data_IF_575469690080
#
_entry.id   IF_575469690080
#
_cell.length_a   1.000
_cell.length_b   1.000
_cell.length_c   1.000
_cell.angle_alpha   90.00
_cell.angle_beta   90.00
_cell.angle_gamma   90.00
#
_symmetry.space_group_name_H-M   'P 1'
#
loop_
_entity.id
_entity.type
_entity.pdbx_description
1 polymer ?
#
# COMPACT_ATOMS: atom_id res chain seq x y z
N UNK A 1 0.90 0.80 23.00
CA UNK A 1 0.45 -0.86 22.08
C UNK A 1 -1.39 -0.20 21.76
N UNK A 2 -1.25 0.13 20.47
CA UNK A 2 -3.10 0.21 19.80
C UNK A 2 -3.70 -1.08 20.20
N UNK A 3 -4.52 -0.98 21.40
CA UNK A 3 -5.69 -2.44 21.04
C UNK A 3 -6.53 -2.48 19.94
N UNK A 4 -6.71 -3.63 19.99
CA UNK A 4 -8.16 -3.55 18.85
C UNK A 4 -9.44 -2.95 19.36
N UNK A 5 -9.50 -3.14 20.80
CA UNK A 5 -10.53 -2.42 21.41
C UNK A 5 -10.30 -0.55 21.14
N UNK A 6 -9.43 -0.17 21.30
CA UNK A 6 -8.99 1.24 20.47
C UNK A 6 -9.68 1.21 19.28
N UNK A 7 -9.01 0.80 18.66
CA UNK A 7 -9.24 0.73 17.14
C UNK A 7 -10.50 0.62 16.78
N UNK A 8 -11.50 -0.35 17.26
CA UNK A 8 -13.41 -0.78 17.47
C UNK A 8 -13.64 0.89 17.67
N UNK A 9 -13.32 1.70 18.61
CA UNK A 9 -13.96 2.55 18.99
C UNK A 9 -13.81 3.79 18.36
N UNK A 10 -12.46 4.05 18.04
CA UNK A 10 -11.95 5.12 16.99
C UNK A 10 -12.73 4.56 15.71
N UNK A 11 -13.06 3.67 15.40
CA UNK A 11 -14.05 3.06 14.04
C UNK A 11 -15.49 3.12 14.01
N UNK A 12 -16.13 3.02 15.24
CA UNK A 12 -17.50 3.51 15.46
C UNK A 12 -17.93 4.71 15.67
N UNK A 13 -16.83 5.86 15.89
CA UNK A 13 -16.87 7.15 15.94
C UNK A 13 -17.33 8.15 14.15
N UNK A 14 -16.39 7.87 13.53
CA UNK A 14 -16.22 8.54 12.89
C UNK A 14 -16.06 7.65 11.14
N UNK A 15 -16.71 6.63 10.94
CA UNK A 15 -16.57 5.97 9.86
C UNK A 15 -18.04 6.34 8.78
N UNK A 16 -17.36 6.65 7.83
CA UNK A 16 -19.00 6.88 6.42
C UNK A 16 -19.28 5.97 5.95
N UNK A 17 -20.42 5.83 5.94
CA UNK A 17 -21.24 4.21 5.60
C UNK A 17 -20.66 3.81 4.47
N UNK A 18 -20.05 4.82 3.82
CA UNK A 18 -20.00 3.99 1.77
C UNK A 18 -18.76 3.14 2.39
N UNK A 19 -17.83 3.77 2.87
CA UNK A 19 -16.72 2.53 3.65
C UNK A 19 -17.10 0.99 4.00
N UNK A 20 -18.07 1.30 4.97
CA UNK A 20 -18.60 0.41 5.60
C UNK A 20 -18.84 -0.90 4.59
N UNK A 21 -20.17 -0.24 3.51
CA UNK A 21 -20.61 -0.97 2.65
C UNK A 21 -19.64 -1.52 1.83
N UNK A 22 -18.58 -0.73 1.18
CA UNK A 22 -17.76 -1.17 0.45
C UNK A 22 -16.84 -2.59 1.41
N UNK A 23 -16.29 -2.25 1.98
CA UNK A 23 -15.74 -3.05 3.53
C UNK A 23 -16.49 -4.54 3.85
N UNK A 24 -17.85 -4.21 4.61
CA UNK A 24 -18.53 -5.59 4.26
C UNK A 24 -18.87 -6.21 3.17
N UNK A 25 -18.83 -5.96 1.72
CA UNK A 25 -19.55 -6.53 0.54
C UNK A 25 -17.89 -7.27 0.38
N UNK A 26 -16.57 -7.02 0.84
CA UNK A 26 -15.64 -7.89 0.73
C UNK A 26 -14.87 -8.60 1.59
N UNK A 27 -15.05 -8.06 2.87
CA UNK A 27 -14.72 -9.06 4.34
C UNK A 27 -15.57 -10.23 4.91
N UNK A 28 -16.75 -9.59 4.40
CA UNK A 28 -17.74 -10.86 4.48
C UNK A 28 -17.51 -12.55 4.09
N UNK A 29 -16.32 -12.45 3.29
CA UNK A 29 -15.95 -13.84 1.94
C UNK A 29 -14.88 -14.56 2.76
N UNK A 30 -14.36 -14.31 4.63
CA UNK A 30 -13.00 -14.71 4.51
C UNK A 30 -11.86 -14.33 4.30
N UNK A 31 -11.36 -13.27 4.07
CA UNK A 31 -10.39 -12.96 3.47
C UNK A 31 -9.26 -11.84 4.28
N UNK A 32 -9.39 -11.75 5.21
CA UNK A 32 -8.41 -10.97 5.99
C UNK A 32 -9.57 -10.86 7.44
N UNK A 33 -8.91 -10.62 8.48
CA UNK A 33 -9.74 -10.37 10.28
C UNK A 33 -9.59 -9.53 9.89
N UNK A 34 -10.52 -8.64 10.94
CA UNK A 34 -11.12 -7.09 10.91
C UNK A 34 -9.95 -6.58 11.58
N UNK A 35 -8.88 -7.18 11.90
CA UNK A 35 -7.75 -6.42 12.86
C UNK A 35 -7.15 -5.25 11.18
N UNK A 36 -7.40 -5.17 10.27
CA UNK A 36 -6.78 -4.32 9.19
C UNK A 36 -7.86 -3.19 8.87
N UNK A 37 -8.94 -3.25 9.17
CA UNK A 37 -10.00 -2.01 9.33
C UNK A 37 -8.82 -0.83 8.97
N UNK A 38 -8.46 0.10 9.87
CA UNK A 38 -8.11 1.24 9.52
C UNK A 38 -7.10 0.98 8.82
N UNK A 39 -6.21 0.28 8.24
CA UNK A 39 -5.69 0.40 7.30
C UNK A 39 -6.42 0.87 6.02
N UNK A 40 -7.20 0.28 5.36
CA UNK A 40 -7.83 0.53 4.36
C UNK A 40 -8.85 2.01 4.43
N UNK A 41 -9.28 2.12 5.59
CA UNK A 41 -9.82 3.33 5.91
C UNK A 41 -9.12 4.76 5.80
N UNK A 42 -7.68 4.24 5.88
CA UNK A 42 -6.69 5.18 5.55
C UNK A 42 -6.54 5.70 4.12
N UNK A 43 -6.08 4.62 3.57
CA UNK A 43 -6.53 4.52 1.80
C UNK A 43 -7.46 5.12 1.58
N UNK A 44 -8.79 4.62 1.84
CA UNK A 44 -9.92 5.33 1.13
C UNK A 44 -10.30 6.69 1.21
N UNK A 45 -9.82 7.59 2.80
CA UNK A 45 -9.71 8.92 3.21
C UNK A 45 -9.21 9.42 2.06
N UNK A 46 -7.75 8.55 1.90
CA UNK A 46 -6.64 9.63 1.06
C UNK A 46 -6.42 9.67 -0.37
N UNK A 47 -7.63 8.16 -1.20
CA UNK A 47 -7.63 8.17 -2.42
C UNK A 47 -8.93 9.16 -2.48
N UNK A 48 -10.17 9.82 -1.23
CA UNK A 48 -11.08 10.41 -2.04
C UNK A 48 -10.38 12.22 -1.59
N UNK A 49 -8.91 11.99 -1.19
CA UNK A 49 -8.45 13.37 -1.06
C UNK A 49 -7.85 13.51 -2.84
N UNK A 50 -7.33 12.38 -2.95
CA UNK A 50 -6.34 12.54 -3.91
C UNK A 50 -7.41 12.47 -5.19
N UNK A 51 -8.35 12.21 -5.33
CA UNK A 51 -9.15 12.09 -6.58
C UNK A 51 -9.67 13.33 -7.03
N UNK A 52 -9.07 14.30 -6.43
CA UNK A 52 -9.31 16.15 -7.00
C UNK A 52 -8.15 16.16 -6.83
N UNK A 53 -6.99 15.73 -7.25
CA UNK A 53 -5.77 16.17 -7.88
C UNK A 53 -5.49 15.41 -9.44
N UNK A 54 -4.80 16.34 -10.63
CA UNK A 54 -4.70 15.99 -11.57
C UNK A 54 -2.98 15.09 -11.75
N UNK A 55 -3.82 13.40 -11.57
CA UNK A 55 -2.81 12.35 -11.89
C UNK A 55 -3.59 10.92 -11.34
N UNK A 56 -2.80 10.17 -11.19
CA UNK A 56 -3.15 8.60 -11.63
C UNK A 56 -3.09 8.12 -9.84
N UNK A 57 -3.29 6.93 -9.68
CA UNK A 57 -3.26 6.18 -8.85
C UNK A 57 -2.20 5.16 -8.61
N UNK A 58 -1.36 4.99 -7.87
CA UNK A 58 -0.19 3.17 -8.22
C UNK A 58 -0.09 2.80 -6.33
N UNK A 59 -0.64 1.97 -6.58
CA UNK A 59 0.16 0.44 -6.04
C UNK A 59 0.98 -0.22 -6.51
N UNK A 60 2.29 -0.23 -5.42
CA UNK A 60 3.54 -1.37 -5.19
C UNK A 60 3.43 -1.65 -4.54
N UNK A 61 3.48 -3.13 -4.35
CA UNK A 61 3.13 -4.31 -3.76
C UNK A 61 1.71 -4.76 -3.27
N UNK A 62 1.11 -5.44 -4.43
CA UNK A 62 -0.77 -5.68 -4.92
C UNK A 62 -1.03 -6.89 -3.83
N UNK A 63 -0.27 -7.81 -3.86
CA UNK A 63 -1.20 -9.39 -2.94
C UNK A 63 -1.90 -9.48 -4.02
N UNK A 64 -3.18 -9.60 -3.10
CA UNK A 64 -4.30 -10.66 -3.46
C UNK A 64 -5.41 -9.50 -4.10
N UNK A 65 -5.03 -7.87 -3.60
CA UNK A 65 -5.35 -6.63 -4.21
C UNK A 65 -6.67 -6.50 -3.21
N UNK A 66 -6.62 -6.41 -1.91
CA UNK A 66 -7.59 -6.09 -1.06
C UNK A 66 -7.20 -4.23 -0.92
N UNK A 67 -6.50 -4.15 -0.75
CA UNK A 67 -5.88 -2.43 -0.71
C UNK A 67 -6.59 -1.84 -2.31
N UNK A 68 -6.37 -2.28 -3.37
CA UNK A 68 -6.90 -2.28 -4.24
C UNK A 68 -8.13 -1.33 -4.83
N UNK A 69 -8.90 -2.54 -4.17
CA UNK A 69 -10.31 -2.33 -4.04
C UNK A 69 -10.68 -0.94 -3.89
N UNK A 70 -10.10 -0.55 -2.52
CA UNK A 70 -10.51 0.36 -1.27
C UNK A 70 -10.01 1.97 -2.43
N UNK A 71 -8.82 2.11 -2.58
CA UNK A 71 -8.15 3.18 -3.89
C UNK A 71 -9.07 3.79 -5.15
N UNK A 72 -9.87 1.91 -5.63
CA UNK A 72 -10.42 2.24 -6.85
C UNK A 72 -11.47 2.49 -6.93
N UNK A 73 -12.09 2.49 -5.74
CA UNK A 73 -13.81 2.95 -5.61
C UNK A 73 -13.67 4.17 -5.58
N UNK A 74 -12.54 4.86 -5.19
CA UNK A 74 -12.32 6.41 -5.00
C UNK A 74 -11.49 6.78 -6.24
N UNK A 75 -11.11 6.42 -7.05
CA UNK A 75 -10.27 6.92 -8.32
C UNK A 75 -10.64 6.79 -9.38
N UNK A 76 -10.74 8.15 -9.81
CA UNK A 76 -11.44 8.43 -11.07
C UNK A 76 -10.80 8.72 -12.44
N UNK A 77 -9.30 8.24 -12.12
CA UNK A 77 -7.88 8.09 -13.51
C UNK A 77 -8.19 7.05 -13.34
N UNK A 78 -6.75 6.37 -13.46
CA UNK A 78 -6.50 4.75 -13.84
C UNK A 78 -5.59 4.21 -12.29
N UNK A 79 -6.11 3.14 -12.07
CA UNK A 79 -5.49 2.69 -10.84
C UNK A 79 -4.56 1.77 -11.38
N UNK A 80 -2.66 2.44 -10.94
CA UNK A 80 -1.42 1.36 -11.51
C UNK A 80 -1.66 0.14 -10.44
N UNK A 81 -1.05 -1.28 -10.83
CA UNK A 81 -1.05 -1.88 -9.69
C UNK A 81 0.40 -2.96 -10.71
N UNK A 82 1.14 -2.42 -9.46
CA UNK A 82 2.66 -2.95 -9.86
C UNK A 82 2.82 -4.08 -8.83
N UNK A 83 2.91 -5.58 -9.15
CA UNK A 83 3.41 -7.00 -8.72
C UNK A 83 4.33 -7.61 -9.10
N UNK A 84 5.01 -8.50 -8.91
CA UNK A 84 5.92 -9.58 -9.59
C UNK A 84 4.55 -11.04 -8.89
N UNK A 85 3.76 -10.81 -8.51
CA UNK A 85 3.06 -12.07 -8.04
C UNK A 85 3.74 -13.40 -7.74
N UNK A 86 4.85 -13.27 -7.61
CA UNK A 86 5.70 -14.06 -7.15
C UNK A 86 6.79 -14.29 -5.94
N UNK A 87 6.13 -13.89 -5.45
CA UNK A 87 6.53 -13.96 -3.57
C UNK A 87 7.50 -12.45 -3.49
N UNK A 88 7.91 -12.44 -2.42
CA UNK A 88 9.23 -11.24 -1.88
C UNK A 88 10.69 -11.39 -2.92
N UNK A 89 11.55 -10.54 -3.23
CA UNK A 89 12.45 -10.16 -3.68
C UNK A 89 13.72 -11.00 -2.73
N UNK A 90 14.60 -11.39 -2.74
CA UNK A 90 15.69 -11.72 -1.71
C UNK A 90 15.92 -10.33 -0.93
N UNK A 91 16.28 -10.72 0.68
CA UNK A 91 16.41 -10.29 1.21
C UNK A 91 17.99 -9.13 1.29
N UNK A 92 17.75 -8.47 1.62
CA UNK A 92 18.87 -7.94 2.38
C UNK A 92 19.39 -7.34 3.92
N UNK A 93 20.49 -7.06 3.98
CA UNK A 93 21.03 -6.60 5.42
C UNK A 93 20.01 -5.53 6.05
N UNK A 94 19.85 -4.55 4.95
CA UNK A 94 18.81 -3.44 5.69
C UNK A 94 17.30 -4.11 5.98
N UNK A 95 16.63 -5.36 5.49
CA UNK A 95 15.64 -6.32 5.93
C UNK A 95 15.65 -6.87 7.23
N UNK A 96 15.34 -6.59 7.98
CA UNK A 96 15.48 -6.88 9.40
C UNK A 96 15.37 -8.36 10.13
N UNK A 97 15.97 -8.92 10.92
CA UNK A 97 16.11 -10.42 11.15
C UNK A 97 14.54 -10.41 11.81
N UNK A 98 13.55 -10.06 12.00
CA UNK A 98 12.09 -10.06 12.42
C UNK A 98 11.90 -11.77 11.43
N UNK A 99 12.40 -11.82 10.30
CA UNK A 99 12.65 -12.72 9.50
C UNK A 99 14.30 -13.51 9.65
N UNK A 100 14.08 -14.38 10.34
CA UNK A 100 15.18 -15.36 10.67
C UNK A 100 15.58 -15.40 8.99
N UNK A 101 16.78 -14.90 8.98
CA UNK A 101 17.81 -15.31 7.27
C UNK A 101 17.64 -16.67 6.94
N UNK A 102 17.37 -17.27 7.72
CA UNK A 102 17.76 -18.71 7.50
C UNK A 102 16.35 -19.54 7.43
N UNK A 103 15.38 -19.04 7.67
CA UNK A 103 13.36 -19.36 7.29
C UNK A 103 13.01 -18.51 6.48
N UNK A 104 13.51 -19.03 4.86
CA UNK A 104 12.92 -18.72 3.71
C UNK A 104 11.26 -18.91 3.36
N UNK A 105 10.21 -19.88 4.43
CA UNK A 105 9.36 -20.19 4.88
C UNK A 105 8.25 -19.09 4.50
N UNK A 106 8.57 -17.84 4.71
CA UNK A 106 7.33 -16.68 4.73
C UNK A 106 7.17 -16.09 3.38
N UNK A 107 8.68 -16.44 2.35
CA UNK A 107 8.70 -15.86 0.76
C UNK A 107 7.22 -16.05 0.36
N UNK A 108 6.97 -17.58 -0.12
CA UNK A 108 6.29 -18.35 -0.45
C UNK A 108 4.82 -17.38 -0.23
N UNK A 109 4.34 -16.82 0.90
CA UNK A 109 3.65 -16.83 1.41
C UNK A 109 2.45 -15.36 0.40
N UNK A 110 3.07 -14.73 -0.60
CA UNK A 110 3.20 -13.86 -0.90
C UNK A 110 2.95 -13.97 -2.54
N UNK A 111 3.32 -15.26 -2.80
CA UNK A 111 2.90 -16.02 -4.03
C UNK A 111 1.88 -16.44 -4.75
N UNK A 112 1.02 -15.41 -5.54
CA UNK A 112 -0.77 -15.50 -5.66
C UNK A 112 -0.57 -15.26 -7.43
N UNK A 113 -1.08 -16.35 -8.15
CA UNK A 113 -1.41 -16.03 -9.35
C UNK A 113 -2.10 -14.97 -9.74
N UNK A 114 -1.63 -14.09 -11.01
CA UNK A 114 -2.18 -12.77 -10.95
C UNK A 114 -3.91 -13.21 -11.63
N UNK A 115 -4.02 -14.06 -11.67
CA UNK A 115 -5.57 -14.40 -12.40
C UNK A 115 -6.80 -14.69 -11.56
N UNK A 116 -6.29 -14.87 -10.14
CA UNK A 116 -6.89 -14.73 -8.88
C UNK A 116 -7.35 -12.88 -8.11
N UNK A 117 -6.00 -12.95 -8.78
CA UNK A 117 -6.06 -11.12 -8.61
C UNK A 117 -7.03 -10.19 -9.15
N UNK A 118 -7.12 -10.99 -10.33
CA UNK A 118 -7.94 -10.44 -11.63
C UNK A 118 -9.39 -10.99 -11.06
N UNK A 119 -9.39 -11.71 -11.01
CA UNK A 119 -11.07 -12.08 -10.49
C UNK A 119 -11.33 -11.80 -9.40
N UNK A 120 -10.86 -11.75 -8.38
CA UNK A 120 -10.94 -10.69 -7.25
C UNK A 120 -11.11 -9.18 -7.55
N UNK A 121 -10.55 -8.10 -8.14
CA UNK A 121 -10.77 -7.41 -8.82
C UNK A 121 -11.56 -6.96 -9.88
N UNK A 122 -12.31 -8.01 -10.35
CA UNK A 122 -13.28 -7.67 -11.70
C UNK A 122 -14.20 -6.78 -11.35
N UNK A 123 -14.93 -6.49 -10.20
CA UNK A 123 -15.83 -5.36 -10.52
C UNK A 123 -15.42 -4.08 -10.38
N UNK A 124 -13.91 -3.41 -10.59
CA UNK A 124 -13.03 -2.28 -10.55
C UNK A 124 -12.69 -2.15 -11.87
N UNK A 125 -13.06 -1.12 -12.55
CA UNK A 125 -13.59 -1.02 -13.87
C UNK A 125 -11.81 -0.17 -14.55
N UNK A 126 -11.34 0.59 -13.84
CA UNK A 126 -9.88 1.47 -13.72
C UNK A 126 -8.70 0.95 -13.13
N UNK A 127 -8.26 -0.26 -13.77
CA UNK A 127 -7.13 -1.15 -13.26
C UNK A 127 -6.43 -0.94 -14.22
N UNK A 128 -5.10 -0.98 -14.32
CA UNK A 128 -3.70 -1.49 -15.11
C UNK A 128 -2.71 -1.98 -14.32
N UNK A 129 -2.82 -3.74 -15.03
CA UNK A 129 -1.77 -4.45 -14.05
C UNK A 129 -0.44 -3.93 -15.37
N UNK A 130 0.78 -4.11 -14.14
CA UNK A 130 2.34 -4.11 -14.62
C UNK A 130 3.10 -5.50 -13.45
N UNK A 131 2.78 -6.23 -14.49
CA UNK A 131 3.16 -7.55 -13.67
C UNK A 131 5.28 -7.51 -13.95
N UNK A 132 5.73 -7.68 -13.08
CA UNK A 132 6.90 -7.62 -13.19
C UNK A 132 8.05 -7.54 -11.58
N UNK A 133 9.48 -7.44 -11.33
CA UNK A 133 10.33 -7.46 -10.81
C UNK A 133 10.52 -5.93 -10.42
N UNK A 134 10.38 -5.05 -9.20
CA UNK A 134 10.94 -3.86 -9.15
C UNK A 134 12.62 -4.07 -8.88
N UNK A 135 13.15 -2.73 -9.54
CA UNK A 135 12.93 -1.69 -10.57
C UNK A 135 12.55 -2.27 -12.14
N UNK A 136 12.98 -3.38 -12.64
CA UNK A 136 12.65 -3.67 -13.98
C UNK A 136 11.10 -3.55 -14.55
N UNK A 137 10.23 -3.38 -13.94
CA UNK A 137 8.98 -2.99 -14.05
C UNK A 137 8.85 -1.53 -14.48
N UNK A 138 9.25 -0.47 -13.74
CA UNK A 138 9.16 0.49 -13.62
C UNK A 138 9.40 1.91 -14.43
N UNK A 139 8.77 1.52 -15.48
CA UNK A 139 8.52 2.51 -16.84
C UNK A 139 7.61 3.26 -17.32
N UNK A 140 6.66 3.61 -16.55
CA UNK A 140 5.45 4.62 -16.18
C UNK A 140 5.88 5.67 -16.79
N UNK A 141 5.32 6.56 -17.39
CA UNK A 141 5.27 8.00 -17.68
C UNK A 141 4.06 8.72 -17.18
N UNK A 142 3.78 9.04 -15.96
CA UNK A 142 2.56 9.49 -15.38
C UNK A 142 2.54 10.20 -14.24
N UNK A 143 1.69 11.38 -14.12
CA UNK A 143 1.74 12.18 -12.96
C UNK A 143 0.56 11.43 -12.11
N UNK A 144 0.96 11.39 -10.82
CA UNK A 144 1.09 10.49 -9.66
C UNK A 144 0.24 11.45 -8.75
N UNK A 145 -1.01 11.28 -8.34
CA UNK A 145 -1.83 11.95 -7.29
C UNK A 145 -2.39 11.11 -5.84
N UNK A 146 -2.02 9.40 -5.93
CA UNK A 146 -2.04 8.81 -4.85
C UNK A 146 -0.83 7.89 -5.32
N UNK A 147 0.18 7.79 -4.08
CA UNK A 147 1.02 6.11 -4.26
C UNK A 147 1.26 5.36 -2.70
N UNK A 148 0.77 4.56 -3.43
CA UNK A 148 0.44 3.35 -2.00
C UNK A 148 1.80 2.54 -2.13
N UNK A 149 2.34 2.10 -1.38
CA UNK A 149 3.89 1.87 -1.27
C UNK A 149 3.75 0.33 -0.17
N UNK A 150 3.53 -0.95 -0.91
CA UNK A 150 3.50 -2.02 0.49
C UNK A 150 4.22 -3.20 -0.03
N UNK A 151 5.82 -3.08 0.22
CA UNK A 151 6.67 -3.77 -0.53
C UNK A 151 6.91 -4.56 0.65
N UNK A 152 7.26 -4.38 1.81
CA UNK A 152 8.14 -4.72 3.11
C UNK A 152 9.31 -4.62 3.14
N UNK A 153 10.14 -4.99 2.00
CA UNK A 153 11.51 -4.78 1.53
C UNK A 153 11.99 -3.54 1.11
N UNK A 154 13.47 -3.21 1.85
CA UNK A 154 14.22 -2.09 1.76
C UNK A 154 14.34 -1.50 0.51
N UNK A 155 15.03 -2.53 -0.44
CA UNK A 155 15.50 -1.94 -1.89
C UNK A 155 14.09 -1.47 -3.02
N UNK A 156 13.38 -2.58 -2.59
CA UNK A 156 11.93 -2.08 -3.85
C UNK A 156 11.15 -0.83 -3.88
N UNK A 157 10.92 -0.77 -1.87
CA UNK A 157 10.61 0.29 -1.22
C UNK A 157 11.29 1.67 -1.67
N UNK A 158 12.59 1.31 -1.59
CA UNK A 158 13.67 2.57 -2.16
C UNK A 158 13.77 2.69 -3.76
N UNK A 159 14.11 1.66 -4.13
CA UNK A 159 13.64 2.16 -5.64
C UNK A 159 12.35 2.49 -6.47
N UNK A 160 11.29 2.56 -5.90
CA UNK A 160 9.97 2.88 -6.21
C UNK A 160 10.39 4.02 -5.90
N UNK A 161 10.05 4.99 -4.53
CA UNK A 161 10.54 6.39 -3.96
C UNK A 161 11.37 7.20 -4.90
N UNK A 162 12.22 6.45 -5.35
CA UNK A 162 13.94 7.19 -6.22
C UNK A 162 12.55 7.45 -8.00
N UNK A 163 12.33 6.32 -7.57
CA UNK A 163 11.68 6.58 -9.22
C UNK A 163 9.71 7.33 -9.14
N UNK A 164 9.60 7.06 -8.02
CA UNK A 164 7.82 7.91 -8.47
C UNK A 164 8.06 9.34 -7.97
N UNK A 165 9.13 9.66 -6.69
CA UNK A 165 8.83 10.73 -6.22
C UNK A 165 8.67 12.44 -7.18
N UNK A 166 9.82 12.11 -8.43
CA UNK A 166 9.06 13.02 -9.21
C UNK A 166 7.94 13.96 -10.11
N UNK A 167 7.49 12.10 -10.15
CA UNK A 167 6.12 12.28 -10.88
C UNK A 167 4.87 12.59 -9.86
N UNK A 168 5.14 12.36 -8.70
CA UNK A 168 3.58 12.58 -7.85
C UNK A 168 3.78 14.36 -7.83
N UNK A 169 2.36 14.47 -7.97
CA UNK A 169 2.01 16.04 -8.30
C UNK A 169 2.06 16.97 -7.14
N UNK A 170 2.28 18.41 -7.01
CA UNK A 170 2.18 18.77 -5.76
C UNK A 170 0.72 18.87 -5.26
N UNK A 171 0.83 18.67 -3.92
CA UNK A 171 -0.45 18.02 -2.76
C UNK A 171 -0.42 16.69 -3.14
N UNK A 172 -0.21 16.04 -4.02
CA UNK A 172 -0.09 14.52 -3.94
C UNK A 172 0.20 13.69 -2.59
N UNK A 173 -0.09 12.75 -2.29
CA UNK A 173 -0.46 11.73 -1.22
C UNK A 173 1.18 10.63 -2.07
N UNK A 174 1.06 10.22 -0.59
CA UNK A 174 2.19 9.09 -0.70
C UNK A 174 1.86 8.10 0.76
N UNK A 175 1.23 7.04 0.53
CA UNK A 175 0.77 6.45 2.14
C UNK A 175 2.05 5.06 1.40
N UNK A 176 2.92 4.72 2.56
CA UNK A 176 3.62 3.68 3.04
C UNK A 176 3.76 2.88 3.97
N UNK A 177 3.78 1.73 4.43
CA UNK A 177 4.04 0.80 5.41
C UNK A 177 4.87 1.15 6.09
N UNK A 178 4.45 1.56 7.34
CA UNK A 178 5.97 2.07 8.48
C UNK A 178 5.06 1.70 9.92
N UNK A 179 5.83 0.44 10.46
CA UNK A 179 5.86 0.18 11.55
C UNK A 179 6.88 0.60 12.69
N UNK A 180 6.45 1.61 13.45
CA UNK A 180 7.92 2.35 14.17
C UNK A 180 8.14 1.28 15.18
N UNK A 181 7.39 0.25 15.44
CA UNK A 181 8.44 -1.48 16.39
C UNK A 181 9.13 -2.01 15.72
N UNK A 182 8.98 -2.38 14.53
CA UNK A 182 9.58 -3.43 13.48
C UNK A 182 9.81 -2.43 12.19
N UNK A 183 11.36 -3.04 12.44
CA UNK A 183 12.47 -2.52 11.58
C UNK A 183 12.39 -3.07 10.76
N UNK A 184 11.05 -3.40 9.94
CA UNK A 184 11.21 -3.27 8.27
C UNK A 184 12.12 -2.62 7.32
N UNK A 185 12.44 -3.73 6.57
CA UNK A 185 13.12 -2.82 5.07
C UNK A 185 12.01 -1.65 4.79
N UNK A 186 11.20 -1.79 4.01
CA UNK A 186 10.28 -0.73 3.87
C UNK A 186 10.39 0.73 4.63
N UNK A 187 10.18 0.79 6.34
CA UNK A 187 10.10 1.57 7.84
C UNK A 187 11.58 2.15 6.65
N UNK A 188 12.73 1.64 7.25
CA UNK A 188 14.38 2.22 6.42
C UNK A 188 14.17 2.55 5.63
N UNK A 189 13.88 2.11 4.40
CA UNK A 189 14.25 2.73 3.32
C UNK A 189 12.77 3.96 2.93
N UNK A 190 11.96 4.34 3.57
CA UNK A 190 11.28 5.39 3.85
C UNK A 190 11.68 6.57 4.53
N UNK A 191 12.29 5.89 5.59
CA UNK A 191 13.20 7.62 6.72
C UNK A 191 14.46 8.04 5.70
N UNK A 192 14.90 6.83 5.23
CA UNK A 192 16.32 7.21 4.74
C UNK A 192 15.83 8.11 3.71
N UNK A 193 14.63 8.04 2.90
CA UNK A 193 14.64 8.74 1.48
C UNK A 193 14.26 10.06 1.97
N UNK A 194 13.50 10.11 3.07
CA UNK A 194 12.18 11.42 3.75
C UNK A 194 13.00 12.00 4.70
N UNK A 195 14.52 12.01 4.99
CA UNK A 195 15.44 11.92 6.47
C UNK A 195 14.92 13.64 6.85
N UNK A 196 15.19 14.42 5.47
CA UNK A 196 15.04 15.85 6.27
C UNK A 196 13.33 16.77 6.13
N UNK A 197 12.43 15.10 5.12
CA UNK A 197 11.16 16.01 5.32
C UNK A 197 11.08 16.30 6.84
N UNK A 198 10.07 17.14 7.13
CA UNK A 198 10.05 17.24 8.96
C UNK A 198 8.28 16.74 9.12
N UNK A 199 7.51 16.62 7.68
CA UNK A 199 6.27 16.69 7.63
C UNK A 199 5.59 14.84 7.64
N UNK A 200 6.20 14.03 7.96
CA UNK A 200 5.80 12.64 7.92
C UNK A 200 4.98 12.24 8.94
N UNK A 201 3.56 12.30 8.70
CA UNK A 201 2.59 11.70 9.70
C UNK A 201 2.78 10.62 9.91
N UNK A 202 3.34 9.88 10.87
CA UNK A 202 2.89 9.04 11.50
C UNK A 202 1.81 8.54 12.17
N UNK A 203 1.00 7.16 11.75
CA UNK A 203 -0.15 7.22 11.81
C UNK A 203 -0.16 5.67 12.94
N UNK A 204 -0.74 5.50 13.90
CA UNK A 204 -0.53 4.40 15.15
C UNK A 204 -1.19 2.70 14.21
N UNK A 205 -1.41 3.08 13.19
CA UNK A 205 -2.21 1.91 11.89
C UNK A 205 -1.14 1.17 11.37
N UNK A 206 0.32 2.25 11.62
CA UNK A 206 1.70 1.51 11.00
C UNK A 206 1.81 1.91 9.54
N UNK A 207 0.79 2.65 9.36
CA UNK A 207 1.14 3.82 7.84
C UNK A 207 1.88 5.46 8.34
N UNK A 208 2.49 5.69 7.59
CA UNK A 208 3.21 6.95 6.93
C UNK A 208 2.55 7.61 5.94
N UNK A 209 1.79 8.94 5.92
CA UNK A 209 1.44 9.81 5.26
C UNK A 209 2.43 10.83 4.93
N UNK A 210 2.37 10.66 3.21
CA UNK A 210 3.60 12.04 3.30
C UNK A 210 3.22 12.87 2.13
N UNK A 211 2.96 14.31 2.36
CA UNK A 211 1.92 14.93 1.24
C UNK A 211 3.44 15.88 0.63
N UNK A 212 3.26 15.68 -0.64
CA UNK A 212 4.10 16.35 -1.73
C UNK A 212 3.99 17.84 -1.70
#
# INVERSE_FOLDING_TARGET
>A
MYTSEDSNNWLNKNIEKEFIDVFTQWFDKDLLGKSFYERYYILWKYSGYASNLDGDFVEAGVYNGSSAIFMSNRCQTVLHLIDSWEGLSQLQKEDNPIYDQDDNTWMPRFNIPIELVKDNLKICSNLKYHKGWIPDVLNLDIKISLLHLDLDLYQPTKDCLEYFWDKVVPGGIIVSDLHDEVAWGASKATKDFFKDIKEINFLPTGKAIIKK
#
